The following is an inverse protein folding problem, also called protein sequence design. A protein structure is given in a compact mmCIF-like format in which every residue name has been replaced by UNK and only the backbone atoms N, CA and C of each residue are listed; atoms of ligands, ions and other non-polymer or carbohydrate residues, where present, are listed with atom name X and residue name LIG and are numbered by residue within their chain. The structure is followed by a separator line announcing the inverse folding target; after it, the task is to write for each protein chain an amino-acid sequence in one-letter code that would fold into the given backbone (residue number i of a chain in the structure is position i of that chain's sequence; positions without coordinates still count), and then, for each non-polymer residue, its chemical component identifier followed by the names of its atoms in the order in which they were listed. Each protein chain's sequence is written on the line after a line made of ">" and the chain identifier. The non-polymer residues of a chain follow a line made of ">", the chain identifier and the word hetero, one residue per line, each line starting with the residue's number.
data_IF_588385175063
#
_entry.id   IF_588385175063
#
_cell.length_a   1.000
_cell.length_b   1.000
_cell.length_c   1.000
_cell.angle_alpha   90.00
_cell.angle_beta   90.00
_cell.angle_gamma   90.00
#
_symmetry.space_group_name_H-M   'P 1'
#
loop_
_entity.id
_entity.type
_entity.pdbx_description
1 polymer ?
#
# COMPACT_ATOMS: atom_id res chain seq x y z
N UNK A 1 -51.43 6.29 -71.51
CA UNK A 1 -52.39 5.60 -70.74
C UNK A 1 -51.09 4.54 -70.24
N UNK A 2 -50.61 5.43 -68.68
CA UNK A 2 -49.50 4.71 -67.84
C UNK A 2 -50.13 3.89 -66.77
N UNK A 3 -49.90 2.84 -66.64
CA UNK A 3 -49.97 2.32 -64.97
C UNK A 3 -49.08 2.35 -64.39
N UNK A 4 -49.02 2.74 -62.56
CA UNK A 4 -48.14 3.27 -62.18
C UNK A 4 -48.61 1.48 -60.98
N UNK A 5 -47.44 0.74 -61.02
CA UNK A 5 -47.35 -0.24 -59.44
C UNK A 5 -46.89 0.58 -58.45
N UNK A 6 -47.39 0.30 -56.96
CA UNK A 6 -46.79 0.95 -56.38
C UNK A 6 -46.22 -0.34 -55.47
N UNK A 7 -44.56 -0.25 -55.31
CA UNK A 7 -43.50 -1.20 -54.90
C UNK A 7 -43.74 -1.16 -53.30
N UNK A 8 -44.19 -2.29 -52.56
CA UNK A 8 -44.38 -2.05 -51.31
C UNK A 8 -42.79 -2.62 -50.11
N UNK A 9 -42.14 -2.05 -49.79
CA UNK A 9 -41.15 -2.07 -48.90
C UNK A 9 -41.30 -2.98 -47.47
N UNK A 10 -41.38 -3.95 -47.06
CA UNK A 10 -41.37 -4.74 -45.91
C UNK A 10 -39.98 -4.33 -45.28
N UNK A 11 -40.29 -3.74 -44.09
CA UNK A 11 -39.26 -3.79 -43.47
C UNK A 11 -38.96 -4.34 -42.52
N UNK A 12 -37.90 -5.49 -42.37
CA UNK A 12 -37.99 -6.31 -41.18
C UNK A 12 -37.03 -5.93 -40.25
N UNK A 13 -37.70 -5.46 -39.23
CA UNK A 13 -37.26 -5.17 -37.63
C UNK A 13 -35.92 -6.15 -37.02
N UNK A 14 -35.19 -5.77 -37.41
CA UNK A 14 -34.36 -6.56 -36.17
C UNK A 14 -34.11 -6.02 -34.54
N UNK A 15 -34.99 -5.93 -33.54
CA UNK A 15 -34.80 -5.91 -32.47
C UNK A 15 -33.54 -6.76 -31.91
N UNK A 16 -32.08 -5.86 -32.60
CA UNK A 16 -31.46 -5.95 -31.36
C UNK A 16 -30.99 -6.01 -29.56
N UNK A 17 -31.06 -7.29 -29.06
CA UNK A 17 -31.25 -7.09 -27.48
C UNK A 17 -29.60 -6.39 -27.14
N UNK A 18 -29.50 -5.54 -26.88
CA UNK A 18 -28.56 -5.07 -26.02
C UNK A 18 -28.63 -5.58 -25.04
N UNK A 19 -27.40 -6.62 -25.02
CA UNK A 19 -27.19 -7.20 -23.11
C UNK A 19 -26.95 -6.27 -22.37
N UNK A 20 -27.89 -5.50 -21.43
CA UNK A 20 -27.03 -3.96 -20.73
C UNK A 20 -25.99 -5.39 -19.57
N UNK A 21 -24.87 -5.79 -19.70
CA UNK A 21 -24.15 -6.49 -18.87
C UNK A 21 -23.62 -5.15 -18.23
N UNK A 22 -24.52 -6.00 -16.69
CA UNK A 22 -24.29 -5.29 -15.63
C UNK A 22 -23.21 -5.36 -14.97
N UNK A 23 -22.43 -4.18 -15.09
CA UNK A 23 -21.04 -3.90 -14.65
C UNK A 23 -21.65 -3.72 -12.70
N UNK A 24 -21.51 -5.14 -12.29
CA UNK A 24 -22.03 -5.44 -11.06
C UNK A 24 -20.45 -5.97 -10.05
N UNK A 25 -20.54 -4.04 -9.01
CA UNK A 25 -19.48 -4.81 -8.38
C UNK A 25 -18.14 -4.77 -8.67
N UNK A 26 -17.27 -4.70 -8.32
CA UNK A 26 -15.75 -4.18 -8.28
C UNK A 26 -15.68 -4.61 -6.72
N UNK A 27 -16.68 -3.27 -5.85
CA UNK A 27 -16.91 -2.33 -4.83
C UNK A 27 -16.99 -3.57 -3.85
N UNK A 28 -18.02 -4.57 -4.09
CA UNK A 28 -18.48 -5.74 -2.94
C UNK A 28 -17.19 -6.74 -2.74
N UNK A 29 -15.95 -6.86 -3.57
CA UNK A 29 -15.25 -8.07 -3.67
C UNK A 29 -14.37 -7.67 -3.06
N UNK A 30 -14.09 -6.03 -2.67
CA UNK A 30 -12.68 -5.40 -1.52
C UNK A 30 -13.24 -5.25 -0.16
N UNK A 31 -14.46 -6.08 0.43
CA UNK A 31 -14.84 -6.01 1.59
C UNK A 31 -13.99 -7.16 2.32
N UNK A 32 -13.44 -7.68 2.26
CA UNK A 32 -12.57 -8.90 3.13
C UNK A 32 -11.46 -8.43 3.28
N UNK A 33 -11.03 -8.71 4.46
CA UNK A 33 -9.79 -8.33 5.34
C UNK A 33 -8.83 -9.12 4.24
N UNK A 34 -7.29 -8.27 4.02
CA UNK A 34 -6.49 -9.01 3.85
C UNK A 34 -5.71 -9.97 5.38
N UNK A 35 -4.94 -10.78 4.65
CA UNK A 35 -4.13 -11.24 5.76
C UNK A 35 -2.57 -10.92 5.50
N UNK A 36 -2.10 -10.92 6.77
CA UNK A 36 -0.54 -10.91 7.22
C UNK A 36 -0.17 -11.98 7.93
N UNK A 37 0.93 -12.18 8.12
CA UNK A 37 1.68 -13.13 8.67
C UNK A 37 3.29 -12.82 9.25
N UNK A 38 3.37 -13.24 10.28
CA UNK A 38 4.90 -12.76 10.65
C UNK A 38 5.94 -14.32 9.72
N UNK A 39 6.87 -13.83 9.16
CA UNK A 39 7.48 -14.66 8.54
C UNK A 39 9.13 -14.85 9.28
N UNK A 40 9.72 -13.91 10.05
CA UNK A 40 10.71 -14.32 10.45
C UNK A 40 10.24 -13.02 11.90
N UNK A 41 10.98 -13.69 13.00
CA UNK A 41 11.49 -12.75 14.20
C UNK A 41 12.00 -13.09 15.08
N UNK A 42 13.19 -11.56 14.90
CA UNK A 42 14.66 -11.62 15.75
C UNK A 42 14.54 -11.00 16.89
N UNK A 43 14.51 -11.26 17.96
CA UNK A 43 14.20 -10.45 19.51
C UNK A 43 12.68 -10.66 19.52
N UNK A 44 11.98 -9.36 19.93
CA UNK A 44 10.86 -8.73 20.47
C UNK A 44 9.59 -8.03 19.33
N UNK A 45 8.94 -8.53 19.82
CA UNK A 45 7.98 -7.61 18.86
C UNK A 45 6.55 -7.80 19.57
N UNK A 46 5.46 -7.06 19.13
CA UNK A 46 3.96 -6.91 19.81
C UNK A 46 3.12 -6.52 18.90
N UNK A 47 2.13 -6.93 18.52
CA UNK A 47 0.48 -6.76 18.07
C UNK A 47 0.35 -6.13 18.94
N UNK A 48 -0.94 -4.86 18.77
CA UNK A 48 -1.93 -3.83 19.27
C UNK A 48 -3.11 -3.89 18.57
N UNK A 49 -4.84 -3.85 19.51
CA UNK A 49 -5.70 -3.67 18.57
C UNK A 49 -6.63 -3.21 19.86
N UNK A 50 -6.68 -1.57 19.88
CA UNK A 50 -7.08 -0.56 20.90
C UNK A 50 -6.19 -0.91 21.61
N UNK A 51 -6.67 -1.44 23.27
CA UNK A 51 -5.87 -1.79 24.41
C UNK A 51 -5.18 -2.84 24.59
N UNK A 52 -5.55 -3.89 23.60
CA UNK A 52 -4.99 -5.11 23.89
C UNK A 52 -4.08 -4.92 22.94
N UNK A 53 -2.54 -5.46 24.13
CA UNK A 53 -1.30 -5.59 23.64
C UNK A 53 -1.07 -7.63 23.63
N UNK A 54 -0.57 -7.80 22.84
CA UNK A 54 0.06 -9.06 23.04
C UNK A 54 1.33 -9.45 22.23
N UNK A 55 2.31 -10.40 22.47
CA UNK A 55 3.27 -10.41 21.80
C UNK A 55 3.61 -11.50 20.56
N UNK A 56 4.26 -11.51 19.92
CA UNK A 56 4.31 -11.74 18.36
C UNK A 56 5.07 -13.02 18.12
N UNK A 57 4.72 -13.80 17.69
CA UNK A 57 5.66 -15.32 17.34
C UNK A 57 5.60 -15.69 15.68
N UNK A 58 7.00 -15.91 15.66
CA UNK A 58 6.72 -16.75 14.03
C UNK A 58 5.76 -17.60 13.80
N UNK A 59 5.11 -17.48 12.12
CA UNK A 59 4.17 -18.03 11.93
C UNK A 59 2.77 -17.50 11.80
N UNK A 60 2.66 -16.42 13.33
CA UNK A 60 1.54 -15.99 13.88
C UNK A 60 0.38 -15.05 12.75
N UNK A 61 -0.86 -14.67 12.40
CA UNK A 61 -1.33 -13.92 11.95
C UNK A 61 -1.27 -12.33 12.77
N UNK A 62 -1.19 -11.48 11.83
CA UNK A 62 -1.24 -10.54 12.84
C UNK A 62 -2.98 -9.76 11.65
N UNK A 63 -3.67 -9.20 13.07
CA UNK A 63 -4.64 -8.60 12.47
C UNK A 63 -4.55 -7.59 11.40
N UNK A 64 -5.69 -6.99 10.72
CA UNK A 64 -5.23 -6.32 9.36
C UNK A 64 -5.30 -4.63 10.04
N UNK A 65 -6.09 -4.49 11.25
CA UNK A 65 -6.12 -3.48 11.58
C UNK A 65 -5.30 -3.10 13.29
N UNK A 66 -4.25 -3.87 13.40
CA UNK A 66 -3.25 -3.88 14.46
C UNK A 66 -1.95 -2.72 13.95
N UNK A 67 -1.43 -2.53 15.20
CA UNK A 67 -0.40 -1.53 15.14
C UNK A 67 1.29 -2.81 15.87
N UNK A 68 2.00 -2.44 14.73
CA UNK A 68 2.83 -3.48 15.27
C UNK A 68 3.99 -2.44 15.94
N UNK A 69 5.00 -3.20 16.60
CA UNK A 69 5.92 -2.68 17.19
C UNK A 69 6.75 -3.49 17.71
N UNK A 70 8.31 -3.44 17.16
CA UNK A 70 9.56 -3.54 17.65
C UNK A 70 10.15 -2.77 18.59
N UNK A 71 10.91 -3.82 19.42
CA UNK A 71 11.92 -3.61 20.43
C UNK A 71 13.45 -3.22 19.99
N UNK A 72 14.16 -2.70 20.66
CA UNK A 72 15.21 -1.78 20.57
C UNK A 72 16.41 -3.06 19.52
N UNK A 73 16.48 -4.38 19.75
CA UNK A 73 17.22 -5.26 18.88
C UNK A 73 16.16 -6.01 17.86
N UNK A 74 15.36 -5.92 17.67
CA UNK A 74 14.38 -6.69 17.30
C UNK A 74 14.62 -6.18 15.44
N UNK A 75 14.06 -7.34 14.61
CA UNK A 75 13.93 -7.55 13.68
C UNK A 75 13.01 -8.51 12.92
N UNK A 76 11.87 -7.63 12.29
CA UNK A 76 10.10 -8.31 12.09
C UNK A 76 10.43 -8.45 10.76
N UNK A 77 9.87 -9.67 10.04
CA UNK A 77 9.65 -9.79 8.43
C UNK A 77 7.86 -10.34 8.69
N UNK A 78 7.17 -9.74 8.16
CA UNK A 78 6.05 -9.63 7.55
C UNK A 78 5.75 -10.31 6.25
N UNK A 79 5.00 -11.05 5.81
CA UNK A 79 4.06 -11.41 4.82
C UNK A 79 2.56 -11.32 4.45
N UNK A 80 2.21 -10.14 3.49
CA UNK A 80 1.14 -9.80 3.23
C UNK A 80 0.43 -11.08 1.83
N UNK A 81 -0.21 -10.75 2.31
CA UNK A 81 -1.59 -11.86 1.33
C UNK A 81 -1.67 -11.30 -0.23
N UNK A 82 -1.74 -10.30 -0.64
CA UNK A 82 -0.72 -10.12 -1.99
C UNK A 82 0.69 -10.02 -2.43
N UNK A 83 1.33 -10.78 -1.77
CA UNK A 83 2.77 -11.29 -1.68
C UNK A 83 3.72 -10.27 -1.57
N UNK A 84 3.22 -8.96 -1.07
CA UNK A 84 4.41 -7.67 -0.58
C UNK A 84 5.23 -8.36 1.12
N UNK A 85 6.41 -8.19 0.86
CA UNK A 85 6.96 -8.68 2.05
C UNK A 85 7.33 -6.72 2.63
N UNK A 86 7.41 -7.10 4.05
CA UNK A 86 7.53 -5.95 4.91
C UNK A 86 8.90 -6.28 5.88
N UNK A 87 9.94 -5.66 6.45
CA UNK A 87 10.62 -5.66 7.20
C UNK A 87 10.71 -4.32 7.62
N UNK A 88 10.39 -4.79 9.50
CA UNK A 88 11.07 -3.34 10.51
C UNK A 88 11.83 -3.87 10.99
N UNK A 89 13.01 -2.44 10.95
CA UNK A 89 13.77 -2.44 12.08
C UNK A 89 13.24 -2.64 13.14
N UNK A 90 14.62 -2.34 14.20
CA UNK A 90 14.61 -2.04 15.89
C UNK A 90 13.45 -0.83 15.98
N UNK A 91 13.02 -0.68 17.07
CA UNK A 91 12.25 0.61 18.03
C UNK A 91 11.34 1.50 16.17
N UNK A 92 11.25 0.31 15.74
CA UNK A 92 10.19 0.82 14.32
C UNK A 92 8.70 0.34 15.25
N UNK A 93 7.46 1.56 14.61
CA UNK A 93 6.02 1.35 14.60
C UNK A 93 5.65 1.34 13.48
N UNK A 94 4.55 0.67 12.96
CA UNK A 94 3.88 0.11 11.62
C UNK A 94 2.41 0.49 12.41
N UNK A 95 1.50 0.84 11.73
CA UNK A 95 0.31 0.38 11.56
C UNK A 95 -0.90 0.25 10.39
N UNK A 96 -1.16 -0.80 10.93
CA UNK A 96 -1.96 -0.86 9.40
C UNK A 96 -3.30 -0.52 9.42
N UNK A 97 -3.27 0.56 8.66
CA UNK A 97 -4.68 1.69 8.20
C UNK A 97 -5.84 0.96 7.33
N UNK A 98 -5.01 0.35 6.39
CA UNK A 98 -6.22 -0.37 5.22
C UNK A 98 -5.40 -1.80 5.11
N UNK A 99 -6.15 -2.51 5.16
CA UNK A 99 -5.69 -3.95 4.56
C UNK A 99 -6.97 -5.17 4.05
N UNK A 100 -7.44 -4.86 2.55
CA UNK A 100 -7.96 -5.54 1.85
C UNK A 100 -7.56 -6.23 0.78
N UNK A 101 -8.36 -7.18 0.30
CA UNK A 101 -8.26 -8.16 -0.67
C UNK A 101 -9.46 -8.79 -1.72
N UNK A 102 -9.58 -8.68 -2.33
CA UNK A 102 -10.53 -9.84 -3.06
C UNK A 102 -9.78 -11.24 -2.85
N UNK A 103 -11.12 -12.42 -2.93
CA UNK A 103 -10.68 -13.48 -2.45
C UNK A 103 -9.58 -14.17 -3.97
N UNK A 104 -9.13 -14.80 -3.42
CA UNK A 104 -8.80 -15.82 -4.01
C UNK A 104 -8.48 -17.90 -4.16
N UNK A 105 -8.11 -18.20 -5.02
CA UNK A 105 -8.53 -19.91 -4.68
C UNK A 105 -7.24 -20.37 -3.59
N UNK A 106 -7.74 -21.20 -2.48
CA UNK A 106 -7.18 -21.44 -1.30
C UNK A 106 -6.62 -22.23 -1.96
N UNK A 107 -4.80 -22.18 -1.08
CA UNK A 107 -3.75 -23.07 -1.51
C UNK A 107 -2.99 -22.46 -2.16
N UNK A 108 -3.12 -21.32 -3.38
CA UNK A 108 -2.53 -20.47 -4.04
C UNK A 108 -1.02 -20.08 -2.79
N UNK A 109 0.30 -20.47 -3.38
CA UNK A 109 1.44 -20.37 -3.14
C UNK A 109 1.87 -18.88 -3.91
N UNK A 110 1.51 -18.19 -3.28
CA UNK A 110 1.86 -16.42 -3.58
C UNK A 110 3.31 -16.02 -3.70
N UNK A 111 3.90 -16.45 -3.00
CA UNK A 111 5.75 -16.07 -2.95
C UNK A 111 5.67 -16.54 -4.69
N UNK A 112 5.10 -17.43 -5.46
CA UNK A 112 5.44 -18.60 -6.51
C UNK A 112 5.07 -17.67 -7.46
N UNK A 113 3.94 -16.63 -7.45
CA UNK A 113 3.71 -15.92 -8.69
C UNK A 113 4.31 -14.86 -8.69
N UNK A 114 4.07 -13.99 -10.55
CA UNK A 114 4.87 -13.75 -10.53
C UNK A 114 4.53 -12.16 -10.23
N UNK A 115 2.55 -12.17 -9.92
CA UNK A 115 2.40 -10.42 -9.23
C UNK A 115 0.93 -11.23 -8.65
N UNK A 116 0.68 -10.07 -7.99
CA UNK A 116 -0.56 -10.38 -6.69
C UNK A 116 -1.55 -10.90 -7.35
N UNK A 117 -2.07 -11.93 -6.01
CA UNK A 117 -2.76 -13.21 -6.42
C UNK A 117 -4.49 -12.53 -6.90
N UNK A 118 -4.99 -11.58 -6.38
CA UNK A 118 -6.16 -11.06 -6.73
C UNK A 118 -6.09 -9.17 -6.38
N UNK A 119 -6.99 -8.35 -6.45
CA UNK A 119 -7.01 -6.99 -6.29
C UNK A 119 -7.06 -6.88 -4.82
N UNK A 120 -6.30 -5.85 -4.11
CA UNK A 120 -5.99 -5.54 -2.96
C UNK A 120 -5.71 -4.28 -3.00
N UNK A 121 -6.11 -3.64 -1.87
CA UNK A 121 -5.66 -2.25 -1.40
C UNK A 121 -5.08 -2.41 0.23
N UNK A 122 -4.22 -1.59 0.21
CA UNK A 122 -2.92 -1.48 1.24
C UNK A 122 -2.56 -0.07 1.89
N UNK A 123 -2.68 0.26 2.85
CA UNK A 123 -2.61 1.53 3.12
C UNK A 123 -2.20 1.13 4.66
N UNK A 124 -0.73 1.23 5.06
CA UNK A 124 0.02 1.34 5.88
C UNK A 124 1.15 2.72 6.56
N UNK A 125 1.01 3.08 7.73
CA UNK A 125 1.54 4.40 8.26
C UNK A 125 2.47 3.50 9.18
N UNK A 126 3.78 4.04 8.78
CA UNK A 126 5.06 3.88 9.54
C UNK A 126 5.33 5.45 10.12
N UNK A 127 4.75 5.37 11.43
CA UNK A 127 4.87 6.52 12.68
C UNK A 127 6.37 6.29 13.19
N UNK A 128 7.25 5.63 13.29
CA UNK A 128 8.48 5.47 13.69
C UNK A 128 9.27 4.38 13.47
N UNK A 129 11.03 4.15 12.93
CA UNK A 129 11.53 3.41 13.24
C UNK A 129 11.90 3.01 11.24
N UNK A 130 12.51 2.57 11.50
CA UNK A 130 12.83 1.79 9.67
C UNK A 130 11.98 0.70 8.98
N UNK A 131 11.59 0.76 7.91
CA UNK A 131 10.84 -0.04 7.15
C UNK A 131 11.36 0.01 5.63
N UNK A 132 11.52 -1.68 5.36
CA UNK A 132 11.54 -2.26 4.13
C UNK A 132 10.55 -3.18 2.99
N UNK A 133 10.17 -2.27 2.34
CA UNK A 133 9.35 -3.29 1.58
C UNK A 133 9.55 -3.47 0.15
N UNK A 134 8.99 -4.81 0.06
CA UNK A 134 8.97 -5.45 -1.42
C UNK A 134 7.79 -5.95 -1.38
N UNK A 135 6.99 -5.04 -3.29
CA UNK A 135 5.77 -5.15 -3.45
C UNK A 135 6.32 -5.98 -4.90
N UNK A 136 5.12 -7.18 -4.79
CA UNK A 136 5.28 -7.59 -6.37
C UNK A 136 4.16 -6.62 -7.32
N UNK A 137 4.38 -7.05 -8.47
CA UNK A 137 3.39 -5.87 -9.68
C UNK A 137 1.95 -6.17 -9.24
N UNK A 138 1.46 -4.92 -8.60
CA UNK A 138 -0.09 -4.75 -8.10
C UNK A 138 -1.02 -4.92 -10.03
N UNK A 139 -2.17 -4.97 -9.67
CA UNK A 139 -3.50 -4.74 -10.53
C UNK A 139 -4.27 -3.60 -10.71
N UNK A 140 -3.33 -2.54 -10.74
CA UNK A 140 -3.61 -0.88 -10.98
C UNK A 140 -4.47 -0.72 -11.84
N UNK A 141 -4.53 -1.11 -12.80
CA UNK A 141 -6.26 -1.14 -13.87
C UNK A 141 -7.31 -1.57 -13.24
N UNK A 142 -7.26 -2.62 -11.94
CA UNK A 142 -7.99 -3.28 -11.66
C UNK A 142 -8.55 -2.66 -10.09
N UNK A 143 -7.68 -1.21 -9.38
CA UNK A 143 -8.15 -0.80 -8.34
C UNK A 143 -7.34 -1.51 -7.22
N UNK A 144 -5.97 -1.90 -7.75
CA UNK A 144 -5.62 -2.34 -6.38
C UNK A 144 -4.11 -0.94 -6.16
N UNK A 145 -3.67 -1.07 -5.19
CA UNK A 145 -2.98 0.12 -4.67
C UNK A 145 -1.88 -0.34 -3.63
N UNK A 146 -0.55 0.39 -3.00
CA UNK A 146 -0.16 0.09 -1.80
C UNK A 146 0.08 1.85 -1.75
N UNK A 147 0.20 2.29 -0.12
CA UNK A 147 0.49 3.12 -0.04
C UNK A 147 0.85 3.26 1.82
N UNK A 148 2.12 3.73 2.01
CA UNK A 148 2.44 3.72 3.14
C UNK A 148 2.86 5.54 3.55
N UNK A 149 1.96 5.86 4.37
CA UNK A 149 2.13 7.35 4.84
C UNK A 149 3.36 7.10 6.20
N UNK A 150 3.70 8.50 5.90
CA UNK A 150 4.39 9.28 6.86
C UNK A 150 4.34 10.27 7.14
N UNK A 151 4.94 10.70 8.64
CA UNK A 151 4.86 12.05 8.96
C UNK A 151 4.90 13.49 7.67
N UNK A 152 6.08 13.25 6.58
CA UNK A 152 6.63 13.81 5.93
C UNK A 152 5.58 13.57 4.62
N UNK A 153 5.05 12.82 4.46
CA UNK A 153 3.88 12.74 2.95
C UNK A 153 3.54 10.82 3.05
N UNK A 154 3.11 10.97 1.27
CA UNK A 154 2.85 9.36 1.40
C UNK A 154 3.63 8.88 0.23
N UNK A 155 4.44 7.64 0.11
CA UNK A 155 4.74 6.94 -0.59
C UNK A 155 3.55 5.80 -1.56
N UNK A 156 3.44 6.27 -2.94
CA UNK A 156 2.88 4.54 -3.31
C UNK A 156 3.96 4.06 -4.22
N UNK A 157 4.13 2.45 -4.34
CA UNK A 157 4.35 1.89 -4.75
C UNK A 157 3.20 0.96 -5.60
N UNK A 158 3.70 0.39 -7.07
CA UNK A 158 3.01 -0.05 -8.25
C UNK A 158 3.62 -1.51 -8.18
N UNK A 159 5.03 -1.44 -7.77
CA UNK A 159 5.83 -2.46 -7.69
C UNK A 159 7.49 -2.62 -7.76
N UNK A 160 8.06 -3.52 -6.88
CA UNK A 160 9.25 -2.72 -6.76
C UNK A 160 9.80 -3.16 -5.35
N UNK A 161 10.51 -2.32 -4.65
CA UNK A 161 11.12 -2.48 -3.43
C UNK A 161 11.78 -0.67 -2.99
N UNK A 162 11.48 -0.24 -2.13
CA UNK A 162 11.54 0.63 -1.32
C UNK A 162 12.42 0.89 -0.17
N UNK A 163 12.67 1.87 1.03
CA UNK A 163 12.90 1.89 2.01
C UNK A 163 12.86 3.57 2.71
N UNK A 164 11.97 3.24 4.18
CA UNK A 164 11.60 3.97 4.38
C UNK A 164 12.67 4.17 6.24
N UNK A 165 12.57 5.47 6.64
CA UNK A 165 13.13 5.91 7.85
C UNK A 165 12.55 6.78 8.44
N UNK A 166 12.00 6.99 9.58
CA UNK A 166 11.10 7.62 10.22
C UNK A 166 11.91 7.89 11.62
N UNK A 167 12.45 9.05 12.25
CA UNK A 167 12.99 9.31 13.72
C UNK A 167 12.67 10.66 14.29
N UNK A 168 11.96 10.24 15.12
CA UNK A 168 11.39 11.28 16.17
C UNK A 168 12.59 12.10 17.42
N UNK A 169 12.99 13.21 17.43
CA UNK A 169 13.61 13.61 18.38
C UNK A 169 12.46 13.81 20.02
N UNK A 170 13.20 14.14 20.88
CA UNK A 170 12.52 14.39 22.20
C UNK A 170 11.45 16.21 21.91
N UNK A 171 12.33 16.84 21.23
CA UNK A 171 11.54 18.13 20.61
C UNK A 171 10.98 18.65 19.60
N UNK A 172 10.28 17.33 19.43
CA UNK A 172 9.16 17.25 18.26
C UNK A 172 9.73 17.33 16.89
N UNK A 173 11.13 17.64 16.75
CA UNK A 173 11.56 17.92 15.18
C UNK A 173 11.88 16.41 14.88
N UNK A 174 11.38 15.84 13.59
CA UNK A 174 11.81 14.89 12.98
C UNK A 174 12.21 14.52 11.56
N UNK A 175 12.49 13.33 11.09
CA UNK A 175 13.19 13.07 10.05
C UNK A 175 12.47 12.08 9.20
N UNK A 176 12.58 12.27 7.91
CA UNK A 176 12.13 10.85 6.98
C UNK A 176 12.95 10.94 5.82
N UNK A 177 13.24 9.95 5.97
CA UNK A 177 14.14 9.11 4.56
C UNK A 177 13.13 8.41 4.12
N UNK A 178 12.84 8.85 2.74
CA UNK A 178 12.57 8.10 1.32
C UNK A 178 13.37 7.33 0.48
N UNK A 179 13.56 6.36 -0.20
CA UNK A 179 14.34 5.43 -1.36
C UNK A 179 13.79 4.51 -1.68
N UNK A 180 14.04 4.92 -3.16
CA UNK A 180 13.31 3.36 -3.94
C UNK A 180 14.12 2.89 -4.73
N UNK A 181 14.30 1.53 -4.17
CA UNK A 181 15.55 0.51 -4.35
C UNK A 181 15.55 -0.29 -5.39
N UNK A 182 13.97 -0.24 -6.14
CA UNK A 182 13.80 -1.04 -6.99
C UNK A 182 12.77 -0.40 -8.04
N UNK A 183 12.54 -0.30 -8.95
CA UNK A 183 11.24 0.09 -9.94
C UNK A 183 11.13 1.81 -9.77
N UNK A 184 9.68 1.72 -9.74
CA UNK A 184 9.54 3.60 -9.55
C UNK A 184 8.11 3.31 -8.20
N UNK A 185 8.35 4.57 -7.68
CA UNK A 185 7.66 5.15 -6.40
C UNK A 185 7.22 6.23 -7.05
N UNK A 186 6.07 6.83 -6.58
CA UNK A 186 5.71 8.34 -6.04
C UNK A 186 5.67 8.59 -5.10
N UNK A 187 5.95 9.66 -4.51
CA UNK A 187 6.05 10.61 -3.16
C UNK A 187 5.59 11.60 -3.42
N UNK A 188 4.49 11.88 -2.71
CA UNK A 188 3.46 12.92 -2.43
C UNK A 188 3.77 13.61 -0.91
N UNK A 189 4.21 14.79 -1.11
CA UNK A 189 4.84 15.27 0.31
C UNK A 189 3.06 16.11 1.55
N UNK A 190 3.70 16.29 2.24
CA UNK A 190 2.22 16.50 3.05
C UNK A 190 2.74 18.21 2.61
N UNK A 191 1.62 18.59 2.22
CA UNK A 191 1.62 20.02 1.47
C UNK A 191 1.06 19.65 0.30
N UNK A 192 1.34 18.73 -0.76
CA UNK A 192 -0.06 18.61 -1.89
C UNK A 192 1.30 18.47 -3.27
N UNK A 193 2.80 18.27 -3.02
CA UNK A 193 3.54 18.33 -4.25
C UNK A 193 3.37 16.67 -4.14
N UNK A 194 3.39 16.14 -5.67
CA UNK A 194 4.15 14.67 -5.85
C UNK A 194 5.18 14.63 -6.69
N UNK A 195 6.01 13.53 -6.43
CA UNK A 195 7.46 13.65 -7.37
C UNK A 195 7.63 12.12 -7.80
N UNK A 196 7.92 11.99 -8.78
CA UNK A 196 8.03 10.34 -8.92
C UNK A 196 9.68 9.91 -8.83
N UNK A 197 9.72 8.57 -8.33
CA UNK A 197 10.82 8.01 -7.79
C UNK A 197 11.64 7.07 -8.98
N UNK A 198 12.43 7.20 -9.11
CA UNK A 198 12.70 6.16 -9.91
C UNK A 198 13.86 5.11 -9.25
N UNK A 199 14.37 3.68 -9.53
CA UNK A 199 15.14 3.14 -8.42
C UNK A 199 16.92 3.94 -7.96
N UNK A 200 17.17 4.22 -6.98
CA UNK A 200 18.50 4.66 -7.03
C UNK A 200 17.76 6.14 -5.80
N UNK A 201 16.69 6.64 -6.50
CA UNK A 201 16.29 7.93 -6.00
C UNK A 201 16.21 7.74 -4.29
N UNK A 202 16.10 9.00 -4.02
CA UNK A 202 16.64 9.05 -2.42
C UNK A 202 15.75 10.84 -2.23
N UNK A 203 14.51 10.83 -1.12
CA UNK A 203 14.40 11.95 -0.49
C UNK A 203 14.23 12.21 0.77
N UNK A 204 14.99 13.19 1.50
CA UNK A 204 14.69 13.50 2.92
C UNK A 204 14.47 14.59 3.54
N UNK A 205 13.63 14.14 4.59
CA UNK A 205 13.15 15.65 4.62
C UNK A 205 12.64 15.86 6.63
N UNK A 206 12.98 17.31 6.82
CA UNK A 206 12.89 17.29 8.06
C UNK A 206 11.05 17.83 7.80
N UNK A 207 10.69 17.44 8.97
CA UNK A 207 9.30 17.79 9.69
C UNK A 207 9.18 17.95 11.34
N UNK A 208 7.90 19.10 11.80
CA UNK A 208 7.97 19.63 13.01
C UNK A 208 6.44 18.63 13.28
N UNK A 209 6.45 17.58 14.38
CA UNK A 209 5.27 16.96 15.02
C UNK A 209 4.69 18.17 15.58
N UNK A 210 3.64 18.77 15.24
CA UNK A 210 3.01 19.56 16.28
C UNK A 210 2.21 18.31 17.38
N UNK A 211 2.11 18.47 18.73
CA UNK A 211 1.87 17.53 19.56
C UNK A 211 0.49 17.28 19.65
N UNK A 212 -0.35 17.17 18.60
CA UNK A 212 -1.35 16.51 17.90
C UNK A 212 -1.42 16.72 16.17
N UNK A 213 -1.50 15.10 16.00
CA UNK A 213 -1.60 14.76 14.79
C UNK A 213 -1.67 15.18 13.65
N UNK A 214 -0.89 15.94 13.34
CA UNK A 214 -0.49 16.80 11.61
C UNK A 214 0.94 17.14 11.86
N UNK A 215 2.09 16.27 11.13
CA UNK A 215 3.24 16.91 10.67
C UNK A 215 3.59 18.08 9.93
N UNK A 216 3.68 19.02 10.10
CA UNK A 216 3.91 20.60 8.47
C UNK A 216 5.47 19.67 8.55
N UNK A 217 5.91 19.43 6.55
CA UNK A 217 6.92 19.92 6.49
C UNK A 217 7.66 20.62 6.37
N UNK A 218 9.12 20.98 6.86
CA UNK A 218 10.14 21.83 6.97
C UNK A 218 10.71 21.31 5.78
N UNK A 219 11.05 22.81 4.89
CA UNK A 219 12.08 22.29 3.46
C UNK A 219 13.37 22.12 4.12
N UNK A 220 13.84 21.15 4.30
CA UNK A 220 15.46 21.18 4.72
C UNK A 220 16.34 21.37 3.46
N UNK A 221 17.37 22.67 3.63
CA UNK A 221 18.21 22.76 2.50
C UNK A 221 18.45 21.58 1.93
N UNK A 222 19.11 21.29 0.93
CA UNK A 222 20.33 20.56 0.95
C UNK A 222 21.57 20.67 1.02
N UNK A 223 22.39 19.50 2.01
CA UNK A 223 23.47 19.67 2.40
C UNK A 223 24.61 20.16 1.42
N UNK A 224 25.00 21.14 1.44
CA UNK A 224 26.38 22.13 0.45
C UNK A 224 27.38 20.96 0.26
N UNK A 225 27.46 20.65 -0.91
CA UNK A 225 28.43 19.62 -1.42
C UNK A 225 29.63 19.97 -0.92
N UNK A 226 30.55 19.04 -0.15
CA UNK A 226 32.21 19.28 -0.55
C UNK A 226 32.93 18.60 -1.42
#
# INVERSE_FOLDING_TARGET
>A
VASVVPFRFLLAGCAGLLGAGSAESAEAVLSRPGQCRVERLLGEATASIGHERRPLQTDERVPADATVRTERRALLTLALSNGTSLELGPESELIFEELLQAPFPPGTKVAALPQEPSVSQTRLRLATGDLRLRVKPLRIAQGSFLAVVTPAGVLRLSVGAARLQVRLTAAGLGWCGVEVTEGTGEFERAGGNAASLAAGARLDFAFETDGASGGRAVEAAPPAGR
#
